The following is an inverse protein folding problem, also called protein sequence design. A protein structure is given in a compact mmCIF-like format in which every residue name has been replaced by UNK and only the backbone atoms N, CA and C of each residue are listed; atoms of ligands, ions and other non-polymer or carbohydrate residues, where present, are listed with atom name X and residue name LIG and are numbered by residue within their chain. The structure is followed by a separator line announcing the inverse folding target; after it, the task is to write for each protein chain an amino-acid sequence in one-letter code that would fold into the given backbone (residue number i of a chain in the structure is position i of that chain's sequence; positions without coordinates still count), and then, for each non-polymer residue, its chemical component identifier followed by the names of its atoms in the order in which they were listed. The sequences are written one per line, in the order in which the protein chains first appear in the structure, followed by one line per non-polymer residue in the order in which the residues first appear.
data_IF_932082530061
#
_entry.id   IF_932082530061
#
_cell.length_a   1.000
_cell.length_b   1.000
_cell.length_c   1.000
_cell.angle_alpha   90.00
_cell.angle_beta   90.00
_cell.angle_gamma   90.00
#
_symmetry.space_group_name_H-M   'P 1'
#
loop_
_entity.id
_entity.type
_entity.pdbx_description
1 polymer ?
#
# COMPACT_ATOMS: atom_id res chain seq x y z
N UNK A 1 -4.05 19.78 29.98
CA UNK A 1 -3.91 18.68 29.38
C UNK A 1 -4.59 18.62 28.66
N UNK A 2 -4.71 19.01 27.18
CA UNK A 2 -5.21 18.89 25.95
C UNK A 2 -5.52 17.82 24.86
N UNK A 3 -6.63 17.02 25.01
CA UNK A 3 -6.48 15.78 24.48
C UNK A 3 -6.35 16.39 23.07
N UNK A 4 -5.51 15.96 21.77
CA UNK A 4 -5.05 16.05 20.50
C UNK A 4 -6.07 14.96 20.08
N UNK A 5 -7.54 15.66 19.72
CA UNK A 5 -8.44 14.52 18.90
C UNK A 5 -8.02 14.35 17.23
N UNK A 6 -7.01 13.50 17.53
CA UNK A 6 -6.72 13.32 15.89
C UNK A 6 -7.67 12.41 15.17
N UNK A 7 -8.87 13.21 14.94
CA UNK A 7 -9.68 12.76 13.68
C UNK A 7 -9.05 12.55 11.88
N UNK A 8 -8.64 11.08 12.12
CA UNK A 8 -7.74 10.95 10.68
C UNK A 8 -8.70 11.00 9.50
N UNK A 9 -7.85 11.90 8.91
CA UNK A 9 -8.87 12.17 8.17
C UNK A 9 -8.68 10.88 7.35
N UNK A 10 -10.10 10.62 6.86
CA UNK A 10 -9.94 9.44 6.51
C UNK A 10 -10.58 9.10 5.08
N UNK A 11 -9.07 9.06 4.12
CA UNK A 11 -8.81 8.63 3.24
C UNK A 11 -9.57 7.25 2.69
N UNK A 12 -11.12 7.33 1.32
CA UNK A 12 -11.65 6.43 1.49
C UNK A 12 -10.90 5.14 1.41
N UNK A 13 -11.94 4.25 2.57
CA UNK A 13 -11.05 3.02 3.02
C UNK A 13 -10.91 1.68 1.63
N UNK A 14 -9.85 1.05 1.53
CA UNK A 14 -9.94 0.24 0.40
C UNK A 14 -10.57 -0.94 0.77
N UNK A 15 -11.47 -1.04 1.69
CA UNK A 15 -12.42 -1.98 1.97
C UNK A 15 -14.09 -1.66 2.03
N UNK A 16 -14.15 -0.31 1.59
CA UNK A 16 -15.89 0.02 1.64
C UNK A 16 -16.62 -1.06 1.01
N UNK A 17 -16.44 -1.53 0.16
CA UNK A 17 -16.98 -2.35 -0.44
C UNK A 17 -17.43 -3.94 0.47
N UNK A 18 -16.85 -4.21 1.33
CA UNK A 18 -16.83 -5.36 2.53
C UNK A 18 -18.10 -5.29 3.04
N UNK A 19 -18.89 -6.34 3.10
CA UNK A 19 -19.81 -6.32 4.16
C UNK A 19 -19.82 -7.63 4.67
N UNK A 20 -20.94 -7.53 5.93
CA UNK A 20 -21.20 -6.56 6.62
C UNK A 20 -20.46 -5.17 7.38
N UNK A 21 -21.19 -3.84 7.34
CA UNK A 21 -20.45 -2.95 8.07
C UNK A 21 -19.67 -3.13 9.49
N UNK A 22 -20.10 -4.78 10.49
CA UNK A 22 -19.26 -4.79 11.46
C UNK A 22 -17.97 -5.33 10.65
N UNK A 23 -17.68 -6.44 9.90
CA UNK A 23 -16.43 -6.59 8.89
C UNK A 23 -15.81 -5.32 8.86
N UNK A 24 -16.23 -4.50 8.23
CA UNK A 24 -15.33 -3.09 7.62
C UNK A 24 -14.67 -2.64 8.75
N UNK A 25 -15.42 -2.44 9.99
CA UNK A 25 -15.15 -1.79 11.20
C UNK A 25 -14.12 -2.67 11.83
N UNK A 26 -14.23 -3.99 11.79
CA UNK A 26 -13.16 -5.03 12.39
C UNK A 26 -11.71 -4.54 11.47
N UNK A 27 -11.83 -4.27 10.35
CA UNK A 27 -10.65 -4.44 8.88
C UNK A 27 -10.08 -2.92 9.94
N UNK A 28 -10.49 -1.70 10.15
CA UNK A 28 -10.29 -1.00 10.68
C UNK A 28 -9.84 -0.54 11.97
N UNK A 29 -10.06 -1.12 12.80
CA UNK A 29 -10.08 -1.15 14.32
C UNK A 29 -8.61 -2.24 14.77
N UNK A 30 -8.44 -2.68 13.25
CA UNK A 30 -6.94 -4.05 13.24
C UNK A 30 -6.17 -3.22 13.02
N UNK A 31 -6.40 -2.20 11.25
CA UNK A 31 -5.41 -1.23 10.74
C UNK A 31 -4.73 -0.35 12.25
N UNK A 32 -5.46 0.57 12.75
CA UNK A 32 -5.51 0.98 13.77
C UNK A 32 -4.63 0.72 14.94
N UNK A 33 -4.51 -0.88 15.07
CA UNK A 33 -4.10 -1.84 16.72
C UNK A 33 -2.89 -1.87 15.87
N UNK A 34 -2.77 -2.32 15.04
CA UNK A 34 -1.80 -2.84 14.40
C UNK A 34 -0.54 -1.92 14.12
N UNK A 35 -1.03 -0.58 13.71
CA UNK A 35 -0.31 0.69 13.39
C UNK A 35 0.24 1.61 14.53
N UNK A 36 -0.56 1.08 16.03
CA UNK A 36 0.04 1.69 17.14
C UNK A 36 1.03 0.61 17.53
N UNK A 37 0.84 -0.83 17.98
CA UNK A 37 1.70 -1.66 18.85
C UNK A 37 2.23 -2.76 17.96
N UNK A 38 2.00 -2.63 16.82
CA UNK A 38 2.40 -4.22 15.99
C UNK A 38 1.76 -5.30 16.23
N UNK A 39 1.53 -6.06 15.03
CA UNK A 39 0.56 -7.65 15.07
C UNK A 39 1.24 -8.03 16.61
N UNK A 40 2.48 -8.49 17.02
CA UNK A 40 2.35 -9.29 18.07
C UNK A 40 1.94 -8.76 19.34
N UNK A 41 1.95 -7.70 19.52
CA UNK A 41 1.27 -6.73 20.65
C UNK A 41 0.14 -6.56 20.91
N UNK A 42 -0.58 -6.46 19.83
CA UNK A 42 -2.22 -6.45 19.26
C UNK A 42 -3.10 -8.10 19.87
N UNK A 43 -3.91 -7.56 20.76
CA UNK A 43 -5.10 -8.56 20.64
C UNK A 43 -6.36 -8.72 20.45
N UNK A 44 -7.29 -9.83 19.55
CA UNK A 44 -8.19 -9.95 19.33
C UNK A 44 -9.47 -8.52 20.35
N UNK A 45 -9.24 -8.47 21.34
CA UNK A 45 -9.51 -8.14 22.32
C UNK A 45 -9.87 -5.98 22.02
N UNK A 46 -8.51 -5.71 21.62
CA UNK A 46 -8.43 -4.91 21.14
C UNK A 46 -8.89 -3.92 20.00
N UNK A 47 -8.63 -4.71 18.90
CA UNK A 47 -9.17 -5.02 17.83
C UNK A 47 -10.60 -4.65 18.15
N UNK A 48 -11.53 -5.50 18.82
CA UNK A 48 -13.05 -5.67 19.35
C UNK A 48 -13.59 -4.36 19.45
N UNK A 49 -12.48 -4.47 20.26
CA UNK A 49 -12.66 -2.31 21.59
C UNK A 49 -12.79 -1.86 20.60
N UNK A 50 -11.66 -1.23 19.77
CA UNK A 50 -11.80 -0.27 18.49
C UNK A 50 -12.66 -0.14 17.80
N UNK A 51 -13.41 -1.72 17.38
CA UNK A 51 -14.83 -1.47 16.35
C UNK A 51 -15.79 -1.30 17.19
N UNK A 52 -15.44 -0.93 18.39
CA UNK A 52 -17.06 -1.00 19.04
C UNK A 52 -18.01 -2.10 19.21
N UNK A 53 -17.49 -3.19 19.34
CA UNK A 53 -17.75 -4.49 19.21
C UNK A 53 -17.36 -5.60 20.57
N UNK A 54 -18.11 -6.82 21.09
CA UNK A 54 -16.94 -7.94 21.85
C UNK A 54 -16.28 -8.40 20.91
N UNK A 55 -15.42 -9.50 21.63
CA UNK A 55 -14.54 -10.19 21.34
C UNK A 55 -15.14 -11.38 20.78
N UNK A 56 -16.18 -11.76 21.25
CA UNK A 56 -17.23 -12.87 20.79
C UNK A 56 -17.73 -12.40 19.13
N UNK A 57 -17.99 -11.49 18.81
CA UNK A 57 -18.61 -10.71 17.53
C UNK A 57 -17.40 -10.23 16.59
N UNK A 58 -16.14 -10.45 16.60
CA UNK A 58 -15.02 -10.57 15.89
C UNK A 58 -15.08 -11.72 15.09
N UNK A 59 -15.17 -12.99 16.61
CA UNK A 59 -14.81 -14.43 15.90
C UNK A 59 -16.07 -14.97 14.87
N UNK A 60 -17.01 -14.17 14.52
CA UNK A 60 -18.06 -13.82 13.68
C UNK A 60 -17.65 -13.83 12.59
N UNK A 61 -16.93 -12.80 12.27
CA UNK A 61 -16.54 -12.06 10.88
C UNK A 61 -15.39 -12.78 10.47
N UNK A 62 -13.97 -12.65 11.57
CA UNK A 62 -12.89 -13.53 11.22
C UNK A 62 -11.89 -14.33 12.50
N UNK A 63 -11.79 -15.39 12.43
CA UNK A 63 -11.59 -16.20 12.95
C UNK A 63 -10.27 -16.41 13.40
N UNK A 64 -9.31 -15.18 13.32
CA UNK A 64 -8.35 -15.13 14.00
C UNK A 64 -7.16 -13.57 13.79
N UNK A 65 -6.56 -13.39 14.85
CA UNK A 65 -5.98 -11.52 14.20
C UNK A 65 -5.11 -11.68 12.96
N UNK A 66 -4.85 -12.93 12.47
CA UNK A 66 -3.98 -13.29 11.30
C UNK A 66 -4.88 -13.32 10.11
N UNK A 67 -5.66 -13.81 10.25
CA UNK A 67 -7.21 -13.46 9.38
C UNK A 67 -7.03 -11.72 9.01
N UNK A 68 -7.56 -11.25 9.86
CA UNK A 68 -7.69 -9.98 9.67
C UNK A 68 -6.36 -9.02 9.04
N UNK A 69 -5.04 -9.58 9.44
CA UNK A 69 -3.58 -8.98 9.01
C UNK A 69 -3.97 -9.49 7.41
N UNK A 70 -4.46 -10.72 7.13
CA UNK A 70 -4.58 -11.16 5.37
C UNK A 70 -5.46 -10.62 4.86
N UNK A 71 -6.80 -10.08 5.06
CA UNK A 71 -7.21 -9.90 4.65
C UNK A 71 -7.29 -8.21 4.08
N UNK A 72 -6.45 -7.50 5.37
CA UNK A 72 -6.18 -5.77 5.19
C UNK A 72 -4.80 -6.14 3.59
N UNK A 73 -4.19 -7.18 3.92
CA UNK A 73 -3.04 -7.46 2.76
C UNK A 73 -3.49 -7.54 1.87
N UNK A 74 -4.41 -8.22 1.39
CA UNK A 74 -5.32 -8.66 -0.40
C UNK A 74 -5.62 -7.04 -0.19
N UNK A 75 -6.45 -6.52 0.48
CA UNK A 75 -7.21 -5.34 -0.39
C UNK A 75 -6.31 -3.89 -0.40
N UNK A 76 -4.89 -3.86 0.54
CA UNK A 76 -4.27 -3.01 0.34
C UNK A 76 -3.37 -3.49 -1.06
N UNK A 77 -2.97 -4.67 -1.04
CA UNK A 77 -2.25 -4.83 -2.47
C UNK A 77 -3.29 -4.76 -3.75
N UNK A 78 -4.38 -5.31 -3.51
CA UNK A 78 -5.39 -5.47 -4.69
C UNK A 78 -5.20 -3.74 -5.71
N UNK A 79 -5.67 -2.93 -4.61
CA UNK A 79 -5.71 -1.60 -4.76
C UNK A 79 -4.87 -0.69 -5.04
N UNK A 80 -3.45 -1.08 -4.41
CA UNK A 80 -2.21 -0.55 -4.87
C UNK A 80 -1.90 -1.00 -6.89
N UNK A 81 -2.37 -2.25 -6.47
CA UNK A 81 -2.30 -2.84 -8.52
C UNK A 81 -3.48 -2.40 -9.35
N UNK A 82 -4.11 -2.31 -9.11
CA UNK A 82 -5.57 -1.05 -9.64
C UNK A 82 -4.80 -0.23 -9.93
N UNK A 83 -4.47 1.42 -8.93
CA UNK A 83 -3.75 2.43 -8.94
C UNK A 83 -2.95 2.07 -10.01
N UNK A 84 -1.85 1.36 -10.36
CA UNK A 84 -0.65 1.10 -11.00
C UNK A 84 -1.57 0.73 -12.38
N UNK A 85 -2.60 -0.22 -12.79
CA UNK A 85 -2.95 -0.28 -14.19
C UNK A 85 -4.08 0.62 -14.89
N UNK A 86 -4.83 1.21 -13.99
CA UNK A 86 -5.48 2.34 -14.37
C UNK A 86 -4.38 3.73 -14.48
N UNK A 87 -3.09 3.81 -13.89
CA UNK A 87 -2.29 5.26 -13.90
C UNK A 87 -1.39 4.67 -15.32
N UNK A 88 -1.12 3.27 -16.05
CA UNK A 88 -0.52 3.29 -17.05
C UNK A 88 -1.02 3.42 -18.36
N UNK A 89 -0.66 5.07 -18.14
CA UNK A 89 -1.58 5.46 -19.34
C UNK A 89 -0.58 6.62 -19.78
N UNK A 90 -0.37 7.13 -21.38
CA UNK A 90 0.68 8.20 -21.98
C UNK A 90 0.71 7.29 -23.32
N UNK A 91 1.83 8.17 -24.41
CA UNK A 91 2.04 7.59 -25.69
C UNK A 91 3.08 7.22 -26.03
N UNK A 92 4.50 7.88 -24.27
CA UNK A 92 5.53 6.77 -24.67
C UNK A 92 5.91 6.29 -22.99
N UNK A 93 7.08 5.57 -23.20
CA UNK A 93 7.63 4.64 -21.32
C UNK A 93 8.07 5.89 -20.96
N UNK A 94 8.24 6.70 -20.92
CA UNK A 94 8.56 8.23 -20.44
C UNK A 94 6.88 8.35 -19.56
N UNK A 95 6.34 9.31 -20.48
CA UNK A 95 4.94 9.24 -19.67
C UNK A 95 4.61 8.21 -19.03
N UNK A 96 4.12 7.45 -19.24
CA UNK A 96 3.69 5.64 -18.08
C UNK A 96 4.61 5.69 -17.07
N UNK A 97 6.21 5.27 -17.42
CA UNK A 97 6.74 5.75 -16.02
C UNK A 97 6.46 6.66 -14.74
N UNK A 98 6.42 7.86 -15.34
CA UNK A 98 5.82 9.48 -14.62
C UNK A 98 4.56 8.95 -14.14
N UNK A 99 3.14 8.59 -15.12
CA UNK A 99 2.19 8.42 -14.02
C UNK A 99 1.96 7.23 -13.67
N UNK A 100 2.62 6.34 -13.75
CA UNK A 100 2.61 5.16 -12.85
C UNK A 100 3.23 5.35 -11.33
N UNK A 101 4.54 5.88 -11.30
CA UNK A 101 5.18 6.28 -10.07
C UNK A 101 4.37 7.52 -9.41
N UNK A 102 3.75 8.48 -9.99
CA UNK A 102 3.20 9.97 -9.75
C UNK A 102 2.01 9.30 -8.96
N UNK A 103 0.57 8.06 -9.39
CA UNK A 103 -0.02 7.75 -8.86
C UNK A 103 0.43 6.39 -7.68
N UNK A 104 1.33 6.08 -8.10
CA UNK A 104 1.71 4.81 -7.09
C UNK A 104 1.83 5.64 -5.76
N UNK A 105 3.03 6.41 -5.61
CA UNK A 105 3.40 7.38 -4.51
C UNK A 105 2.36 8.11 -4.02
N UNK A 106 1.88 8.46 -4.66
CA UNK A 106 0.57 9.83 -3.69
C UNK A 106 -0.21 8.63 -3.12
N UNK A 107 -0.69 7.34 -3.79
CA UNK A 107 -1.58 6.27 -2.92
C UNK A 107 -0.98 5.86 -2.06
N UNK A 108 0.07 5.66 -1.93
CA UNK A 108 1.23 5.31 -0.56
C UNK A 108 1.08 6.49 0.53
N UNK A 109 1.47 8.05 -0.42
CA UNK A 109 1.17 8.44 0.80
C UNK A 109 -0.44 8.76 1.55
N UNK A 110 -1.17 8.58 0.83
CA UNK A 110 -3.17 8.78 1.25
C UNK A 110 -3.36 7.81 2.61
N UNK A 111 -2.09 6.16 2.08
CA UNK A 111 -2.55 5.50 2.81
C UNK A 111 -1.75 4.56 3.74
N UNK A 112 -0.96 5.51 3.92
CA UNK A 112 0.72 5.43 4.43
C UNK A 112 0.25 4.50 6.27
N UNK A 113 -0.95 4.29 6.72
CA UNK A 113 -1.12 3.74 7.87
C UNK A 113 -1.21 2.12 7.11
N UNK A 114 -2.12 1.91 6.34
CA UNK A 114 -2.40 0.90 5.61
C UNK A 114 -1.10 -0.17 5.05
N UNK A 115 -0.73 1.01 4.55
CA UNK A 115 0.85 0.44 3.61
C UNK A 115 1.66 0.32 4.92
N UNK A 116 2.20 0.75 5.75
CA UNK A 116 2.70 0.75 6.70
C UNK A 116 2.86 -1.11 7.59
N UNK A 117 1.42 -0.91 7.70
CA UNK A 117 1.01 -2.07 8.48
C UNK A 117 1.08 -3.16 7.74
N UNK A 118 0.99 -3.69 6.54
CA UNK A 118 1.21 -4.27 5.41
C UNK A 118 2.65 -4.75 5.13
N UNK A 119 3.48 -3.98 5.27
CA UNK A 119 4.86 -3.92 4.81
C UNK A 119 5.60 -4.56 5.66
N UNK A 120 5.42 -3.91 7.15
CA UNK A 120 6.03 -4.14 7.96
C UNK A 120 5.59 -5.45 8.83
N UNK A 121 4.46 -6.21 8.50
CA UNK A 121 3.46 -7.10 9.41
C UNK A 121 3.32 -8.53 8.72
N UNK A 122 4.15 -8.77 7.16
CA UNK A 122 3.70 -9.83 6.73
C UNK A 122 4.43 -11.04 6.70
N UNK A 123 5.81 -10.82 7.80
CA UNK A 123 6.10 -11.76 8.56
C UNK A 123 4.99 -12.75 9.56
N UNK A 124 4.44 -12.04 9.84
CA UNK A 124 3.43 -12.48 10.42
C UNK A 124 2.20 -13.23 9.86
N UNK A 125 2.37 -13.41 8.36
CA UNK A 125 1.31 -14.24 7.73
C UNK A 125 1.35 -15.74 7.74
N UNK A 126 0.38 -16.77 8.04
CA UNK A 126 1.11 -17.96 7.07
C UNK A 126 1.64 -18.24 5.91
N UNK A 127 2.05 -19.42 5.62
CA UNK A 127 3.22 -19.38 4.34
C UNK A 127 1.84 -19.66 3.16
N UNK A 128 0.40 -19.81 3.71
CA UNK A 128 -0.31 -20.03 2.46
C UNK A 128 -0.39 -18.32 2.19
N UNK A 129 -1.10 -17.22 3.18
CA UNK A 129 -1.51 -16.30 2.95
C UNK A 129 -0.16 -15.51 2.40
N UNK A 130 0.72 -15.56 3.23
CA UNK A 130 1.87 -14.93 2.47
C UNK A 130 2.25 -15.26 0.97
N UNK A 131 2.16 -16.56 0.57
CA UNK A 131 2.23 -17.11 -0.53
C UNK A 131 1.73 -15.85 -1.65
N UNK A 132 0.34 -16.11 -1.09
CA UNK A 132 -1.09 -15.35 -2.10
C UNK A 132 -0.76 -13.97 -1.92
N UNK A 133 -0.49 -13.71 -1.14
CA UNK A 133 0.10 -11.82 -1.25
C UNK A 133 1.23 -11.62 -2.47
N UNK A 134 2.44 -12.27 -2.06
CA UNK A 134 3.42 -12.44 -2.80
C UNK A 134 3.11 -12.43 -3.91
N UNK A 135 2.20 -13.29 -5.01
CA UNK A 135 1.54 -13.45 -6.46
C UNK A 135 0.72 -11.60 -6.30
N UNK A 136 0.13 -11.41 -5.89
CA UNK A 136 -0.04 -10.04 -6.24
C UNK A 136 1.18 -9.14 -6.07
N UNK A 137 2.26 -8.83 -5.55
CA UNK A 137 3.17 -7.88 -5.38
C UNK A 137 4.11 -8.70 -6.63
N UNK A 138 4.41 -9.71 -7.10
CA UNK A 138 4.71 -9.87 -8.51
C UNK A 138 4.20 -9.35 -9.40
N UNK A 139 2.97 -9.38 -9.24
CA UNK A 139 1.83 -8.46 -10.97
C UNK A 139 2.41 -6.65 -10.44
N UNK A 140 2.33 -6.04 -9.16
CA UNK A 140 2.47 -4.74 -8.99
C UNK A 140 4.16 -4.58 -9.51
N UNK A 141 5.30 -5.72 -9.41
CA UNK A 141 6.82 -5.49 -9.74
C UNK A 141 6.47 -5.51 -11.37
N UNK A 142 5.93 -6.52 -11.87
CA UNK A 142 5.31 -6.54 -13.24
C UNK A 142 5.70 -5.37 -13.86
N UNK A 143 4.35 -4.99 -13.30
CA UNK A 143 3.65 -3.38 -14.08
C UNK A 143 4.45 -2.46 -14.50
N UNK A 144 5.37 -2.14 -13.07
CA UNK A 144 6.65 -1.31 -13.50
C UNK A 144 8.14 -1.67 -14.63
N UNK A 145 8.49 -2.79 -14.77
CA UNK A 145 9.03 -3.94 -14.92
C UNK A 145 9.01 -3.53 -16.82
N UNK A 146 7.95 -3.35 -17.00
CA UNK A 146 7.06 -3.73 -18.56
C UNK A 146 7.36 -2.34 -19.10
N UNK A 147 7.65 -1.60 -18.46
CA UNK A 147 7.27 -0.12 -18.70
C UNK A 147 8.80 0.47 -18.87
N UNK A 148 9.93 0.04 -17.69
CA UNK A 148 10.98 -0.05 -18.42
C UNK A 148 11.79 -0.72 -19.17
N UNK A 149 11.25 -1.64 -19.51
CA UNK A 149 11.70 -3.04 -20.75
C UNK A 149 10.76 -1.97 -22.02
N UNK A 150 10.36 -1.39 -22.26
CA UNK A 150 9.54 -0.56 -23.30
C UNK A 150 10.63 0.25 -23.63
N UNK A 151 11.01 0.97 -23.00
CA UNK A 151 11.56 2.08 -23.11
C UNK A 151 13.67 1.80 -23.03
N UNK A 152 13.82 0.82 -22.72
CA UNK A 152 14.64 0.06 -22.98
C UNK A 152 14.99 -0.28 -24.51
N UNK A 153 13.51 -0.89 -24.94
CA UNK A 153 13.82 -1.34 -26.93
C UNK A 153 13.46 -0.03 -27.23
N UNK A 154 12.78 0.91 -27.07
CA UNK A 154 12.82 1.81 -28.19
C UNK A 154 14.02 3.09 -28.12
N UNK A 155 14.83 2.38 -27.08
CA UNK A 155 15.96 3.20 -26.64
C UNK A 155 15.46 4.58 -26.16
N UNK A 156 14.86 5.22 -25.19
CA UNK A 156 14.55 6.19 -24.37
C UNK A 156 14.74 6.04 -23.30
N UNK A 157 15.36 4.95 -22.94
CA UNK A 157 15.89 4.72 -21.27
C UNK A 157 16.99 3.96 -21.38
N UNK A 158 18.18 4.27 -20.10
CA UNK A 158 19.14 3.85 -20.38
C UNK A 158 19.07 2.92 -18.96
N UNK A 159 18.90 1.70 -18.91
CA UNK A 159 18.56 0.96 -18.02
C UNK A 159 19.67 -0.57 -18.10
N UNK A 160 21.01 -0.81 -17.09
CA UNK A 160 21.56 -1.82 -17.24
C UNK A 160 21.04 -3.23 -16.31
N UNK A 161 20.82 -2.65 -15.55
CA UNK A 161 20.02 -3.73 -14.78
C UNK A 161 18.59 -3.56 -14.08
N UNK A 162 17.32 -3.97 -15.17
CA UNK A 162 16.19 -4.04 -15.13
C UNK A 162 15.44 -4.73 -13.50
N UNK A 163 16.05 -5.27 -13.28
CA UNK A 163 15.47 -5.90 -12.18
C UNK A 163 15.73 -5.17 -11.05
N UNK A 164 16.94 -4.84 -10.97
CA UNK A 164 17.42 -3.71 -9.43
C UNK A 164 17.13 -2.14 -9.79
N UNK A 165 16.84 -1.66 -10.97
CA UNK A 165 16.22 -0.69 -11.80
C UNK A 165 14.49 -0.54 -11.17
N UNK A 166 13.56 -1.82 -11.68
CA UNK A 166 12.49 -2.18 -11.01
C UNK A 166 12.27 -1.98 -9.24
N UNK A 167 12.82 -2.75 -8.39
CA UNK A 167 13.35 -2.91 -6.96
C UNK A 167 13.30 -1.22 -6.34
N UNK A 168 14.31 -0.37 -7.14
CA UNK A 168 14.96 1.15 -7.05
C UNK A 168 13.39 1.92 -7.14
N UNK A 169 12.75 1.93 -7.97
CA UNK A 169 11.70 2.65 -8.63
C UNK A 169 10.06 2.11 -7.72
N UNK A 170 10.15 0.87 -7.18
CA UNK A 170 8.69 0.44 -6.24
C UNK A 170 9.60 0.89 -4.64
N UNK A 171 10.54 0.77 -4.68
CA UNK A 171 11.21 1.29 -3.05
C UNK A 171 11.29 2.55 -2.71
N UNK A 172 11.05 3.14 -3.71
CA UNK A 172 11.15 5.27 -3.30
C UNK A 172 9.69 4.88 -3.15
N UNK A 173 8.91 4.65 -3.77
CA UNK A 173 7.45 5.06 -3.87
C UNK A 173 7.02 4.35 -2.92
N UNK A 174 7.20 3.52 -2.34
CA UNK A 174 6.66 2.05 -0.88
C UNK A 174 6.86 3.11 0.37
N UNK A 175 8.27 3.57 0.04
CA UNK A 175 8.97 4.10 1.85
C UNK A 175 8.27 5.46 2.20
N UNK A 176 7.45 5.66 1.02
CA UNK A 176 6.73 6.98 1.76
C UNK A 176 5.67 6.76 2.93
N UNK A 177 5.21 5.73 2.62
CA UNK A 177 4.49 5.13 3.25
C UNK A 177 5.01 4.93 5.43
N UNK A 178 6.29 4.89 5.10
CA UNK A 178 7.32 5.30 6.70
C UNK A 178 7.18 6.17 7.38
N UNK A 179 7.90 7.22 6.12
CA UNK A 179 7.82 8.41 7.32
C UNK A 179 6.81 9.34 7.28
N UNK A 180 5.66 9.24 6.18
CA UNK A 180 4.39 10.43 5.42
C UNK A 180 3.62 10.35 6.73
N UNK A 181 3.77 12.06 6.32
CA UNK A 181 2.57 12.47 7.60
C UNK A 181 1.61 13.46 6.88
N UNK A 182 0.11 13.77 7.32
CA UNK A 182 -0.42 14.65 6.55
C UNK A 182 -0.42 16.03 6.50
N UNK A 183 0.61 16.61 7.48
CA UNK A 183 1.18 17.26 7.43
C UNK A 183 2.35 18.02 6.42
N UNK A 184 3.23 16.93 6.32
CA UNK A 184 4.45 17.42 5.56
C UNK A 184 4.51 17.41 4.50
N UNK A 185 3.67 17.04 3.59
CA UNK A 185 3.69 17.05 2.35
C UNK A 185 2.30 16.87 1.38
N UNK A 186 2.04 18.06 0.49
CA UNK A 186 0.58 16.70 -0.34
C UNK A 186 0.67 15.50 -0.92
N UNK A 187 -0.04 14.61 -1.23
CA UNK A 187 0.28 13.35 -2.07
C UNK A 187 0.88 13.70 -3.32
N UNK A 188 -0.22 14.32 -4.16
CA UNK A 188 -0.19 14.71 -5.47
C UNK A 188 0.89 15.53 -5.78
N UNK A 189 1.71 16.51 -5.18
CA UNK A 189 2.82 17.26 -4.91
C UNK A 189 4.27 16.56 -4.90
N UNK A 190 3.77 15.32 -3.84
CA UNK A 190 4.93 14.35 -3.75
C UNK A 190 4.89 13.37 -4.67
N UNK A 191 3.56 12.61 -5.31
CA UNK A 191 3.74 11.73 -6.68
C UNK A 191 4.33 12.20 -7.62
N UNK A 192 4.25 13.99 -8.29
CA UNK A 192 4.89 14.21 -9.18
C UNK A 192 6.26 14.37 -8.51
N UNK A 193 6.98 14.51 -7.55
CA UNK A 193 8.42 14.80 -7.40
C UNK A 193 9.13 13.39 -7.60
N UNK A 194 8.66 12.63 -7.12
CA UNK A 194 9.02 10.93 -7.53
C UNK A 194 8.87 10.43 -8.75
N UNK A 195 7.95 10.61 -9.44
CA UNK A 195 7.61 10.77 -10.69
C UNK A 195 9.13 11.57 -11.55
N UNK A 196 9.68 12.39 -11.18
CA UNK A 196 10.58 13.16 -11.50
C UNK A 196 11.94 12.55 -11.48
N UNK A 197 11.88 12.07 -10.59
CA UNK A 197 12.95 11.45 -9.60
C UNK A 197 13.13 10.00 -10.75
N UNK A 198 12.45 9.47 -10.78
CA UNK A 198 12.48 8.03 -11.24
C UNK A 198 12.78 8.01 -12.79
N UNK A 199 12.09 8.57 -13.32
CA UNK A 199 12.53 9.33 -14.78
C UNK A 199 14.06 10.00 -14.93
N UNK A 200 14.29 10.45 -14.20
CA UNK A 200 16.22 10.58 -14.21
C UNK A 200 17.03 9.43 -13.89
N UNK A 201 16.82 8.42 -13.02
CA UNK A 201 16.96 7.37 -12.94
C UNK A 201 17.21 6.58 -14.17
N UNK A 202 16.68 6.64 -15.15
CA UNK A 202 16.45 5.60 -16.61
C UNK A 202 16.59 6.69 -17.28
N UNK A 203 17.10 8.14 -17.52
CA UNK A 203 17.49 8.64 -18.76
C UNK A 203 19.09 8.42 -18.59
N UNK A 204 19.60 9.00 -20.23
CA UNK A 204 20.79 8.61 -20.47
C UNK A 204 21.95 10.01 -20.31
#
# INVERSE_FOLDING_TARGET
MHGVNVSAVTSPLVWEHVQPAAARRLLTGAVDAFAERGFQATTTRDIASRAGMSPAALYVHYPSKERLLFEISLYGHNAALEVLRSADTGPTPADRLRSLVSAFTAWHARHHTIARVVQYELAALSPEHHAEVATIRRAISTQIEQVLADGVRDGSFAVTDLPGTTLAVLSLSIDVARWYTPHRADPEALGKLYADLAHRMVQT
#
